data_IF_026897790445
#
_entry.id   IF_026897790445
#
_cell.length_a   1.000
_cell.length_b   1.000
_cell.length_c   1.000
_cell.angle_alpha   90.00
_cell.angle_beta   90.00
_cell.angle_gamma   90.00
#
_symmetry.space_group_name_H-M   'P 1'
#
loop_
_entity.id
_entity.type
_entity.pdbx_description
1 polymer ?
#
# COMPACT_ATOMS: atom_id res chain seq x y z
N UNK A 1 0.83 -19.84 32.82
CA UNK A 1 1.39 -18.75 32.20
C UNK A 1 1.15 -19.62 31.08
N UNK A 2 0.05 -19.71 29.95
CA UNK A 2 0.67 -20.65 28.86
C UNK A 2 0.89 -20.54 27.85
N UNK A 3 2.12 -20.94 27.33
CA UNK A 3 2.82 -21.27 26.18
C UNK A 3 1.87 -21.78 25.11
N UNK A 4 1.47 -20.24 24.07
CA UNK A 4 1.00 -20.96 23.17
C UNK A 4 1.68 -20.76 21.73
N UNK A 5 2.18 -21.95 21.54
CA UNK A 5 3.19 -23.04 20.27
C UNK A 5 2.04 -21.86 19.39
N UNK A 6 2.81 -20.93 18.75
CA UNK A 6 3.12 -20.21 17.39
C UNK A 6 3.57 -21.04 16.27
N UNK A 7 2.80 -22.23 15.58
CA UNK A 7 2.97 -22.99 14.51
C UNK A 7 1.93 -22.05 13.63
N UNK A 8 2.39 -20.78 13.25
CA UNK A 8 1.84 -19.92 12.50
C UNK A 8 2.69 -19.07 11.47
N UNK A 9 2.24 -19.81 10.14
CA UNK A 9 3.21 -18.22 9.25
C UNK A 9 3.26 -16.77 9.96
N UNK A 10 4.03 -16.25 9.53
CA UNK A 10 4.40 -14.83 10.08
C UNK A 10 3.61 -14.31 9.06
N UNK A 11 2.23 -13.69 9.51
CA UNK A 11 1.79 -12.77 9.12
C UNK A 11 1.60 -11.71 9.21
N UNK A 12 1.14 -10.50 8.68
CA UNK A 12 0.55 -9.47 9.14
C UNK A 12 -0.68 -9.23 9.56
N UNK A 13 -0.56 -9.35 11.42
CA UNK A 13 -1.72 -9.35 12.41
C UNK A 13 -2.24 -7.53 12.06
N UNK A 14 -3.28 -7.98 11.49
CA UNK A 14 -3.98 -6.48 11.37
C UNK A 14 -5.01 -6.24 12.93
N UNK A 15 -3.99 -5.52 14.05
CA UNK A 15 -4.58 -5.42 15.03
C UNK A 15 -5.97 -4.49 15.48
N UNK A 16 -6.12 -3.83 14.16
CA UNK A 16 -7.53 -3.18 13.89
C UNK A 16 -7.59 -2.51 12.49
N UNK A 17 -8.68 -2.19 12.52
CA UNK A 17 -8.51 -1.80 10.84
C UNK A 17 -8.07 -0.45 10.25
N UNK A 18 -6.76 -0.82 10.19
CA UNK A 18 -5.93 0.28 9.65
C UNK A 18 -6.04 1.45 8.27
N UNK A 19 -6.43 2.45 8.60
CA UNK A 19 -6.18 2.89 6.95
C UNK A 19 -4.78 2.82 6.11
N UNK A 20 -4.96 2.80 5.16
CA UNK A 20 -4.07 2.68 4.27
C UNK A 20 -2.99 3.16 4.53
N UNK A 21 -3.04 4.28 4.44
CA UNK A 21 -1.67 6.04 4.95
C UNK A 21 -1.00 4.79 6.41
N UNK A 22 -1.59 4.66 7.06
CA UNK A 22 -0.69 3.77 7.95
C UNK A 22 0.43 2.81 7.39
N UNK A 23 -0.32 1.50 7.04
CA UNK A 23 -0.28 0.84 6.12
C UNK A 23 1.04 0.51 5.25
N UNK A 24 0.99 1.77 4.26
CA UNK A 24 1.87 2.59 3.36
C UNK A 24 3.08 3.14 4.29
N UNK A 25 2.93 3.58 5.35
CA UNK A 25 3.67 4.09 6.14
C UNK A 25 4.78 3.12 6.72
N UNK A 26 4.05 1.83 7.47
CA UNK A 26 5.07 0.93 7.97
C UNK A 26 5.55 0.13 7.36
N UNK A 27 4.84 -0.28 5.89
CA UNK A 27 5.96 -0.83 4.79
C UNK A 27 7.33 0.14 4.26
N UNK A 28 6.58 1.03 4.19
CA UNK A 28 7.92 2.03 3.66
C UNK A 28 9.00 2.22 4.77
N UNK A 29 8.65 2.69 6.02
CA UNK A 29 10.08 2.33 7.11
C UNK A 29 10.24 1.19 6.97
N UNK A 30 9.92 0.29 6.92
CA UNK A 30 10.60 -1.24 7.12
C UNK A 30 11.27 -1.49 5.71
N UNK A 31 10.87 -1.13 4.59
CA UNK A 31 11.78 -0.57 3.57
C UNK A 31 13.18 0.12 3.72
N UNK A 32 12.77 1.00 4.35
CA UNK A 32 14.19 2.33 4.19
C UNK A 32 15.29 1.85 5.64
N UNK A 33 14.72 0.80 6.28
CA UNK A 33 15.53 0.13 7.20
C UNK A 33 16.37 -1.61 6.72
N UNK A 34 15.53 -1.94 5.71
CA UNK A 34 15.98 -3.12 5.07
C UNK A 34 17.30 -3.70 5.54
N UNK A 35 18.42 -3.07 5.19
CA UNK A 35 20.19 -2.90 5.68
C UNK A 35 20.32 -3.31 6.66
N UNK A 36 19.68 -2.44 7.50
CA UNK A 36 19.77 -2.49 9.04
C UNK A 36 18.97 -3.70 9.91
N UNK A 37 18.10 -4.03 9.53
CA UNK A 37 17.29 -5.27 9.80
C UNK A 37 17.98 -7.05 9.27
N UNK A 38 18.40 -6.36 8.25
CA UNK A 38 18.83 -7.99 7.59
C UNK A 38 19.98 -8.01 8.25
N UNK A 39 21.55 -6.71 8.56
CA UNK A 39 22.89 -6.85 9.43
C UNK A 39 21.73 -7.54 11.05
N UNK A 40 21.25 -7.33 11.45
CA UNK A 40 20.66 -7.21 12.51
C UNK A 40 20.24 -8.70 12.52
N UNK A 41 19.26 -9.77 11.54
CA UNK A 41 19.26 -10.83 11.92
C UNK A 41 20.18 -11.69 11.42
N UNK A 42 21.52 -11.22 10.42
CA UNK A 42 22.60 -12.36 9.85
C UNK A 42 23.78 -11.98 11.40
N UNK A 43 23.65 -10.91 12.44
CA UNK A 43 24.43 -11.33 13.27
C UNK A 43 24.08 -12.35 14.49
N UNK A 44 22.73 -12.12 14.26
CA UNK A 44 22.34 -12.88 15.75
C UNK A 44 21.32 -14.15 15.24
N UNK A 45 21.83 -14.66 13.85
CA UNK A 45 21.27 -16.13 12.75
C UNK A 45 21.26 -17.38 13.90
N UNK A 46 22.38 -17.55 14.68
CA UNK A 46 22.40 -18.62 15.56
C UNK A 46 22.15 -18.44 17.37
N UNK A 47 21.97 -17.03 17.60
CA UNK A 47 21.43 -17.04 18.95
C UNK A 47 20.63 -17.38 19.12
N UNK A 48 20.46 -18.37 19.91
CA UNK A 48 18.59 -19.29 20.75
C UNK A 48 18.07 -18.23 21.63
N UNK A 49 18.60 -16.94 21.89
CA UNK A 49 17.81 -15.87 22.88
C UNK A 49 16.82 -14.77 21.87
N UNK A 50 17.51 -15.17 20.22
CA UNK A 50 16.48 -14.31 19.53
C UNK A 50 15.45 -15.12 18.83
N UNK A 51 14.39 -14.38 18.56
CA UNK A 51 13.03 -15.37 18.32
C UNK A 51 13.39 -15.32 16.93
N UNK A 52 12.63 -16.69 16.36
CA UNK A 52 12.65 -17.39 15.14
C UNK A 52 12.05 -16.29 14.03
N UNK A 53 11.18 -15.72 14.97
CA UNK A 53 10.84 -14.78 13.30
C UNK A 53 11.62 -13.44 13.11
N UNK A 54 12.59 -13.40 13.39
CA UNK A 54 13.25 -12.33 13.08
C UNK A 54 14.38 -12.93 11.85
N UNK A 55 14.52 -14.06 11.72
CA UNK A 55 14.87 -15.14 10.50
C UNK A 55 14.43 -14.55 9.38
N UNK A 56 12.87 -13.77 9.13
CA UNK A 56 12.09 -13.73 8.05
C UNK A 56 12.86 -12.20 7.62
N UNK A 57 14.33 -11.54 8.33
CA UNK A 57 14.56 -10.60 7.68
C UNK A 57 15.94 -10.79 6.69
N UNK A 58 16.49 -12.34 6.53
CA UNK A 58 17.02 -12.85 6.31
C UNK A 58 16.15 -13.37 4.44
N UNK A 59 14.87 -13.25 4.58
CA UNK A 59 14.46 -13.96 3.33
C UNK A 59 14.24 -13.05 2.08
N UNK A 60 14.87 -13.18 0.82
CA UNK A 60 14.64 -11.93 -0.22
C UNK A 60 12.89 -12.01 -0.69
N UNK A 61 12.62 -13.42 -0.33
CA UNK A 61 10.77 -13.27 -0.84
C UNK A 61 9.93 -12.13 -0.30
N UNK A 62 10.17 -12.23 1.45
CA UNK A 62 9.71 -11.49 2.02
C UNK A 62 9.95 -9.85 1.51
N UNK A 63 11.32 -9.42 1.57
CA UNK A 63 11.07 -8.08 0.75
C UNK A 63 10.79 -7.96 -0.22
N UNK A 64 10.67 -8.72 -1.15
CA UNK A 64 10.11 -8.33 -2.57
C UNK A 64 8.53 -8.18 -2.36
N UNK A 65 8.45 -9.07 -1.38
CA UNK A 65 6.66 -9.00 -1.30
C UNK A 65 6.43 -7.96 -0.76
N UNK A 66 6.75 -7.17 0.55
CA UNK A 66 6.91 -6.29 0.77
C UNK A 66 6.81 -4.84 0.58
N UNK A 67 8.00 -4.80 -0.82
CA UNK A 67 8.30 -3.90 -1.60
C UNK A 67 6.70 -4.02 -2.53
N UNK A 68 6.57 -5.07 -2.99
CA UNK A 68 5.31 -4.99 -4.00
C UNK A 68 4.32 -4.82 -3.17
N UNK A 69 4.04 -4.87 -2.15
CA UNK A 69 2.58 -4.89 -1.38
C UNK A 69 2.74 -3.21 -1.03
N UNK A 70 3.62 -2.22 -0.73
CA UNK A 70 4.00 -0.81 -0.61
C UNK A 70 3.53 -0.49 -1.97
N UNK A 71 4.29 -0.58 -3.10
CA UNK A 71 4.00 0.13 -4.12
C UNK A 71 2.70 -0.52 -4.62
N UNK A 72 1.78 -1.57 -4.40
CA UNK A 72 0.28 -1.06 -4.53
C UNK A 72 -0.44 -0.65 -3.50
N UNK A 73 -0.14 -0.52 -2.72
CA UNK A 73 -0.81 1.23 -1.63
C UNK A 73 -0.70 2.25 -1.82
N UNK A 74 0.60 2.48 -2.06
CA UNK A 74 0.85 3.74 -2.93
C UNK A 74 -0.12 4.77 -2.99
N UNK A 75 -0.23 4.51 -4.48
CA UNK A 75 -1.47 5.20 -4.87
C UNK A 75 -2.81 5.57 -4.03
N UNK A 76 -3.26 4.67 -3.32
CA UNK A 76 -4.49 4.47 -2.80
C UNK A 76 -4.40 5.55 -1.39
N UNK A 77 -2.59 5.76 -1.31
CA UNK A 77 -2.66 6.72 -0.07
C UNK A 77 -2.48 8.12 -0.17
N UNK A 78 -1.91 7.99 -1.36
CA UNK A 78 -1.62 9.67 -2.52
C UNK A 78 -3.23 10.02 -2.72
N UNK A 79 -3.82 9.37 -3.19
CA UNK A 79 -5.38 9.40 -3.37
C UNK A 79 -6.24 10.41 -2.00
N UNK A 80 -6.06 9.25 -1.22
CA UNK A 80 -6.43 9.43 0.05
C UNK A 80 -6.07 11.14 0.66
N UNK A 81 -4.34 10.93 0.78
CA UNK A 81 -4.08 12.93 0.91
C UNK A 81 -4.21 13.59 -0.02
N UNK A 82 -4.78 13.51 -1.19
CA UNK A 82 -4.56 14.88 -2.03
C UNK A 82 -6.48 15.19 -1.69
N UNK A 83 -6.89 14.12 -1.30
CA UNK A 83 -9.15 13.78 -0.98
C UNK A 83 -8.69 14.30 0.43
N UNK A 84 -7.98 14.63 1.03
CA UNK A 84 -8.19 14.97 2.78
C UNK A 84 -7.71 16.24 2.52
N UNK A 85 -7.21 17.62 1.52
CA UNK A 85 -6.85 18.61 1.25
C UNK A 85 -8.30 19.41 1.13
N UNK A 86 -8.37 20.73 2.29
CA UNK A 86 -9.43 21.27 2.28
C UNK A 86 -9.82 21.68 0.86
N UNK A 87 -9.11 22.27 -0.18
CA UNK A 87 -8.43 22.56 -1.47
C UNK A 87 -9.40 21.71 -2.54
N UNK A 88 -9.77 20.52 -2.58
CA UNK A 88 -9.62 19.48 -3.47
C UNK A 88 -10.86 20.69 -4.52
N UNK A 89 -10.88 19.74 -5.67
CA UNK A 89 -11.53 19.65 -6.41
C UNK A 89 -12.50 18.66 -7.38
N UNK A 90 -13.10 18.65 -8.04
CA UNK A 90 -14.07 17.33 -8.49
C UNK A 90 -13.26 16.78 -9.43
N UNK A 91 -11.94 18.25 -10.14
CA UNK A 91 -11.13 17.69 -10.98
C UNK A 91 -10.19 16.73 -10.53
N UNK A 92 -9.53 17.08 -9.35
CA UNK A 92 -8.49 16.19 -8.34
C UNK A 92 -9.06 15.06 -8.67
N UNK A 93 -10.20 14.56 -7.70
CA UNK A 93 -11.19 12.98 -8.20
C UNK A 93 -10.53 12.19 -9.03
N UNK A 94 -11.00 12.84 -10.09
CA UNK A 94 -10.85 12.40 -11.67
C UNK A 94 -9.95 12.09 -11.81
N UNK A 95 -8.68 12.83 -11.27
CA UNK A 95 -7.45 12.74 -11.94
C UNK A 95 -6.67 11.35 -10.75
N UNK A 96 -7.30 11.75 -9.66
CA UNK A 96 -6.67 10.52 -8.89
C UNK A 96 -7.45 9.11 -9.21
N UNK A 97 -8.67 8.98 -9.83
CA UNK A 97 -9.41 7.45 -10.63
C UNK A 97 -8.00 7.21 -11.67
N UNK A 98 -7.91 7.99 -12.65
CA UNK A 98 -6.27 8.10 -13.39
C UNK A 98 -5.95 7.60 -12.62
N UNK A 99 -4.73 8.29 -11.98
CA UNK A 99 -3.40 7.56 -11.19
C UNK A 99 -3.50 6.27 -10.51
N UNK A 100 -4.57 6.30 -9.75
CA UNK A 100 -4.82 4.81 -9.53
C UNK A 100 -5.04 3.42 -10.72
N UNK A 101 -5.35 4.02 -11.32
CA UNK A 101 -5.77 3.05 -12.36
C UNK A 101 -4.52 2.37 -13.37
N UNK A 102 -3.57 4.18 -13.86
CA UNK A 102 -2.05 3.65 -14.28
C UNK A 102 -1.43 3.42 -14.06
N UNK A 103 -1.47 3.17 -12.02
CA UNK A 103 -0.34 2.33 -10.92
C UNK A 103 -0.83 0.94 -11.25
N UNK A 104 -2.10 0.97 -11.25
CA UNK A 104 -2.81 -0.62 -11.03
C UNK A 104 -2.22 -1.47 -12.59
N UNK A 105 -2.55 -0.64 -13.72
CA UNK A 105 -2.49 -1.14 -14.78
C UNK A 105 -0.93 -1.44 -14.89
N UNK A 106 0.01 -0.54 -14.49
CA UNK A 106 1.77 -1.00 -14.84
C UNK A 106 1.87 -2.17 -13.32
N UNK A 107 0.84 -2.77 -12.80
CA UNK A 107 1.59 -3.68 -11.70
C UNK A 107 1.39 -4.72 -11.83
N UNK A 108 1.90 -5.65 -11.04
CA UNK A 108 1.82 -7.37 -10.98
C UNK A 108 0.21 -7.65 -11.04
N UNK A 109 -0.58 -6.76 -10.30
CA UNK A 109 -1.84 -7.63 -9.39
C UNK A 109 -2.79 -6.55 -10.59
N UNK A 110 -2.31 -6.29 -11.70
CA UNK A 110 -3.16 -5.45 -12.94
C UNK A 110 -4.73 -6.13 -13.30
N UNK A 111 -4.74 -7.59 -12.94
CA UNK A 111 -6.22 -8.14 -13.33
C UNK A 111 -6.89 -7.94 -12.68
N UNK A 112 -6.43 -8.44 -11.01
CA UNK A 112 -7.72 -8.00 -10.20
C UNK A 112 -7.76 -6.65 -9.68
N UNK A 113 -7.17 -5.79 -9.91
CA UNK A 113 -6.98 -4.50 -9.04
C UNK A 113 -7.74 -3.25 -10.29
N UNK A 114 -7.64 -3.54 -11.40
CA UNK A 114 -8.16 -3.20 -12.66
C UNK A 114 -9.75 -3.15 -12.69
N UNK A 115 -10.54 -4.21 -12.41
CA UNK A 115 -11.70 -4.04 -12.04
C UNK A 115 -12.32 -3.76 -11.08
N UNK A 116 -12.02 -3.80 -9.89
CA UNK A 116 -11.72 -2.84 -8.85
C UNK A 116 -12.04 -1.61 -9.11
N UNK A 117 -11.15 -0.77 -9.64
CA UNK A 117 -11.29 0.79 -9.71
C UNK A 117 -12.29 0.65 -10.85
N UNK A 118 -12.65 -0.15 -12.16
CA UNK A 118 -13.57 0.05 -13.12
C UNK A 118 -15.17 0.03 -12.82
N UNK A 119 -15.24 -0.97 -11.32
CA UNK A 119 -16.32 -0.48 -11.14
C UNK A 119 -16.88 0.14 -10.10
N UNK A 120 -15.45 0.34 -9.20
CA UNK A 120 -15.73 1.74 -8.61
C UNK A 120 -16.32 3.11 -8.92
N UNK A 121 -15.54 3.34 -10.37
CA UNK A 121 -15.86 4.50 -10.95
C UNK A 121 -17.17 4.56 -11.99
N UNK A 122 -17.50 3.05 -12.44
CA UNK A 122 -19.04 3.28 -12.66
C UNK A 122 -19.96 3.42 -11.91
N UNK A 123 -19.88 3.46 -10.58
CA UNK A 123 -20.67 4.00 -9.28
C UNK A 123 -20.63 5.13 -9.03
N UNK A 124 -19.89 6.06 -9.88
CA UNK A 124 -19.69 7.80 -9.44
C UNK A 124 -20.38 8.33 -10.24
N UNK A 125 -21.03 9.46 -10.20
CA UNK A 125 -21.76 9.92 -11.21
C UNK A 125 -21.03 10.61 -12.30
N UNK A 126 -21.00 10.41 -13.28
CA UNK A 126 -19.95 10.47 -14.33
C UNK A 126 -20.30 11.62 -15.16
N UNK A 127 -21.58 12.22 -14.97
CA UNK A 127 -21.86 13.46 -16.18
C UNK A 127 -21.32 14.50 -14.91
N UNK A 128 -20.99 14.91 -13.63
CA UNK A 128 -20.27 16.01 -13.05
C UNK A 128 -18.83 15.39 -13.33
N UNK A 129 -18.57 14.56 -13.26
CA UNK A 129 -16.95 14.01 -13.28
C UNK A 129 -16.80 14.47 -14.89
N UNK A 130 -17.00 14.45 -15.39
CA UNK A 130 -17.06 15.11 -17.26
C UNK A 130 -17.04 16.46 -17.21
N UNK A 131 -18.21 16.63 -16.61
CA UNK A 131 -18.20 18.44 -16.40
C UNK A 131 -17.00 19.28 -15.69
N UNK A 132 -16.54 18.64 -14.41
CA UNK A 132 -15.67 19.15 -13.69
C UNK A 132 -14.31 19.26 -14.40
N UNK A 133 -14.04 18.27 -15.70
CA UNK A 133 -12.95 18.27 -16.08
C UNK A 133 -12.91 19.50 -17.34
N UNK A 134 -13.77 19.41 -17.87
CA UNK A 134 -14.34 20.49 -18.99
C UNK A 134 -13.91 21.75 -18.51
N UNK A 135 -15.00 22.15 -17.60
CA UNK A 135 -15.06 23.63 -16.90
C UNK A 135 -13.21 23.75 -16.50
N UNK A 136 -12.12 23.40 -15.78
CA UNK A 136 -10.81 22.93 -15.64
C UNK A 136 -9.89 23.41 -16.68
N UNK A 137 -10.13 22.39 -17.48
CA UNK A 137 -9.67 23.15 -19.25
C UNK A 137 -10.31 24.47 -19.62
N UNK A 138 -11.14 25.07 -19.50
CA UNK A 138 -11.32 26.03 -19.91
C UNK A 138 -11.67 27.22 -19.30
N UNK A 139 -10.71 27.28 -17.64
CA UNK A 139 -10.31 28.04 -16.91
C UNK A 139 -8.79 28.42 -16.73
N UNK A 140 -7.83 27.07 -17.53
CA UNK A 140 -6.37 27.70 -17.56
C UNK A 140 -6.27 28.28 -19.38
#
# INVERSE_FOLDING_TARGET
>A
METYDLVKPLAFLTLCYTRWNSMQACFASQLRVKTGLKQFATRYQYDTEVPSQVKVFLDEIFWNTLADAERTIRPLCNASYTLQRDKNTLVDVVMMYRDIFDSFAGGPHASELIPLVKGRWADCEKLWSILAVFLDTLTR
#
